data_IF_588506775737
#
_entry.id   IF_588506775737
#
_cell.length_a   1.000
_cell.length_b   1.000
_cell.length_c   1.000
_cell.angle_alpha   90.00
_cell.angle_beta   90.00
_cell.angle_gamma   90.00
#
_symmetry.space_group_name_H-M   'P 1'
#
loop_
_entity.id
_entity.type
_entity.pdbx_description
1 polymer ?
#
# COMPACT_ATOMS: atom_id res chain seq x y z
N UNK A 1 17.81 6.89 -9.90
CA UNK A 1 17.11 6.30 -8.80
C UNK A 1 16.11 5.73 -9.10
N UNK A 2 15.60 3.90 -8.68
CA UNK A 2 14.44 3.56 -9.45
C UNK A 2 13.24 4.59 -9.21
N UNK A 3 12.81 4.12 -10.14
CA UNK A 3 11.35 4.89 -10.39
C UNK A 3 10.22 4.43 -9.21
N UNK A 4 9.53 5.13 -8.40
CA UNK A 4 8.61 4.85 -7.23
C UNK A 4 7.81 3.47 -8.09
N UNK A 5 6.87 2.74 -7.59
CA UNK A 5 5.68 2.29 -7.96
C UNK A 5 4.05 3.39 -7.53
N UNK A 6 3.27 3.26 -9.01
CA UNK A 6 1.73 3.70 -8.72
C UNK A 6 1.48 2.66 -8.26
N UNK A 7 0.52 2.59 -6.96
CA UNK A 7 -0.03 1.58 -6.47
C UNK A 7 -1.98 2.18 -6.44
N UNK A 8 -2.49 1.37 -6.48
CA UNK A 8 -4.34 1.99 -6.52
C UNK A 8 -5.09 1.10 -5.14
N UNK A 9 -5.17 1.91 -4.71
CA UNK A 9 -6.07 1.05 -3.06
C UNK A 9 -7.96 1.41 -3.49
N UNK A 10 -8.55 -0.05 -3.67
CA UNK A 10 -9.71 0.01 -4.18
C UNK A 10 -9.93 -0.24 -2.20
N UNK A 11 -10.65 0.71 -2.14
CA UNK A 11 -11.91 0.54 -0.93
C UNK A 11 -13.11 0.89 -1.49
N UNK A 12 -13.36 0.66 -2.09
CA UNK A 12 -14.63 0.07 -2.70
C UNK A 12 -15.70 -0.23 -1.59
N UNK A 13 -16.94 -0.29 -1.15
CA UNK A 13 -18.07 -0.96 -0.68
C UNK A 13 -18.50 -2.18 -1.37
N UNK A 14 -17.89 -2.82 -2.73
CA UNK A 14 -19.07 -3.45 -3.75
C UNK A 14 -18.05 -3.88 -4.44
N UNK A 15 -17.89 -4.93 -4.67
CA UNK A 15 -16.42 -5.70 -5.84
C UNK A 15 -16.85 -5.48 -6.97
N UNK A 16 -18.31 -5.01 -7.43
CA UNK A 16 -18.45 -4.74 -8.80
C UNK A 16 -17.90 -3.44 -9.17
N UNK A 17 -18.14 -2.32 -8.09
CA UNK A 17 -17.51 -0.81 -8.37
C UNK A 17 -16.10 -1.21 -8.98
N UNK A 18 -15.32 -1.90 -7.64
CA UNK A 18 -13.99 -1.98 -7.43
C UNK A 18 -13.09 -2.18 -9.05
N UNK A 19 -14.23 -3.68 -9.34
CA UNK A 19 -13.66 -4.25 -10.62
C UNK A 19 -13.65 -3.24 -11.88
N UNK A 20 -14.61 -2.45 -11.41
CA UNK A 20 -15.04 -1.34 -12.69
C UNK A 20 -14.10 0.06 -13.05
N UNK A 21 -13.35 0.38 -11.71
CA UNK A 21 -12.85 1.22 -11.47
C UNK A 21 -11.63 0.39 -11.87
N UNK A 22 -10.89 -0.51 -11.32
CA UNK A 22 -9.49 -1.52 -12.11
C UNK A 22 -9.35 -1.69 -13.31
N UNK A 23 -10.70 -2.21 -13.99
CA UNK A 23 -10.75 -2.03 -15.30
C UNK A 23 -9.95 -1.22 -15.74
N UNK A 24 -10.01 0.50 -15.76
CA UNK A 24 -9.70 1.36 -15.97
C UNK A 24 -8.40 1.40 -15.57
N UNK A 25 -8.36 1.98 -14.88
CA UNK A 25 -6.72 2.62 -13.85
C UNK A 25 -5.84 1.25 -13.64
N UNK A 26 -6.00 -0.06 -13.62
CA UNK A 26 -5.45 -0.95 -13.80
C UNK A 26 -4.43 -1.48 -14.64
N UNK A 27 -4.89 -1.36 -15.55
CA UNK A 27 -3.32 -1.49 -16.74
C UNK A 27 -2.30 -0.57 -17.01
N UNK A 28 -2.84 1.09 -15.69
CA UNK A 28 -1.51 1.90 -15.84
C UNK A 28 -0.81 1.87 -14.72
N UNK A 29 -1.28 1.45 -13.68
CA UNK A 29 -0.78 1.35 -12.18
C UNK A 29 0.20 -0.02 -12.48
N UNK A 30 1.01 0.01 -11.44
CA UNK A 30 2.26 -0.74 -11.04
C UNK A 30 1.82 -2.20 -10.08
N UNK A 31 0.47 -1.48 -9.35
CA UNK A 31 0.25 -2.38 -7.83
C UNK A 31 -1.21 -2.33 -8.20
N UNK A 32 -2.11 -3.29 -8.11
CA UNK A 32 -3.20 -3.36 -7.70
C UNK A 32 -4.17 -3.91 -6.26
N UNK A 33 -4.22 -2.89 -5.31
CA UNK A 33 -4.61 -3.51 -3.97
C UNK A 33 -6.13 -3.75 -3.76
N UNK A 34 -6.36 -4.77 -3.11
CA UNK A 34 -7.73 -4.90 -2.27
C UNK A 34 -7.71 -4.25 -1.07
N UNK A 35 -8.18 -3.02 -1.02
CA UNK A 35 -7.97 -2.29 0.18
C UNK A 35 -9.08 -3.45 1.21
N UNK A 36 -8.40 -2.89 2.73
CA UNK A 36 -9.28 -3.16 3.91
C UNK A 36 -10.85 -2.85 3.78
N UNK A 37 -11.47 -2.09 3.03
CA UNK A 37 -12.87 -2.09 3.62
C UNK A 37 -13.48 -2.88 2.29
N UNK A 38 -13.10 -3.48 0.83
CA UNK A 38 -12.94 -4.13 -0.14
C UNK A 38 -13.24 -5.49 0.05
N UNK A 39 -12.12 -5.93 1.23
CA UNK A 39 -11.75 -7.22 1.59
C UNK A 39 -12.83 -7.19 2.96
N UNK A 40 -13.26 -6.50 3.54
CA UNK A 40 -14.69 -6.65 4.50
C UNK A 40 -16.21 -7.15 3.69
N UNK A 41 -16.23 -6.48 2.87
CA UNK A 41 -17.38 -6.63 1.59
C UNK A 41 -17.43 -8.10 1.11
N UNK A 42 -16.17 -8.17 0.12
CA UNK A 42 -16.53 -9.42 -0.41
C UNK A 42 -15.53 -10.19 -0.48
N UNK A 43 -14.42 -10.20 0.64
CA UNK A 43 -13.35 -11.08 1.13
C UNK A 43 -12.73 -11.58 0.33
N UNK A 44 -11.63 -12.53 -0.15
CA UNK A 44 -10.84 -13.45 -0.82
C UNK A 44 -11.63 -13.26 -2.39
N UNK A 45 -12.47 -13.21 -2.47
CA UNK A 45 -13.14 -13.36 -4.03
C UNK A 45 -12.63 -12.12 -4.67
N UNK A 46 -12.55 -10.94 -4.50
CA UNK A 46 -11.96 -9.78 -4.83
C UNK A 46 -10.43 -9.98 -5.52
N UNK A 47 -9.70 -10.57 -4.38
CA UNK A 47 -8.48 -10.66 -4.70
C UNK A 47 -8.58 -11.65 -5.84
N UNK A 48 -9.11 -12.80 -6.23
CA UNK A 48 -9.14 -13.45 -7.27
C UNK A 48 -9.61 -13.01 -8.24
N UNK A 49 -10.63 -12.21 -8.53
CA UNK A 49 -11.08 -11.36 -9.52
C UNK A 49 -9.85 -10.19 -10.05
N UNK A 50 -9.07 -9.67 -9.31
CA UNK A 50 -8.27 -8.56 -9.71
C UNK A 50 -7.02 -9.74 -10.12
N UNK A 51 -6.90 -10.72 -9.56
CA UNK A 51 -5.68 -11.68 -10.18
C UNK A 51 -6.45 -12.32 -12.08
N UNK A 52 -7.23 -12.40 -11.65
CA UNK A 52 -8.15 -12.95 -13.20
C UNK A 52 -8.01 -12.02 -13.91
N UNK A 53 -8.10 -10.38 -13.73
CA UNK A 53 -7.74 -9.27 -14.52
C UNK A 53 -6.34 -8.88 -15.01
N UNK A 54 -5.68 -9.06 -13.75
CA UNK A 54 -4.32 -8.74 -14.02
C UNK A 54 -3.40 -9.67 -13.78
N UNK A 55 -2.88 -10.78 -14.61
CA UNK A 55 -2.40 -12.13 -14.24
C UNK A 55 -0.75 -11.71 -14.38
N UNK A 56 -0.37 -10.14 -14.77
CA UNK A 56 0.87 -9.81 -14.45
C UNK A 56 1.15 -9.26 -13.68
N UNK A 57 0.59 -8.30 -13.16
CA UNK A 57 0.59 -7.43 -11.70
C UNK A 57 0.55 -7.78 -10.36
N UNK A 58 1.74 -6.75 -9.77
CA UNK A 58 1.45 -7.45 -8.58
C UNK A 58 0.18 -7.02 -7.91
N UNK A 59 -0.48 -7.92 -6.83
CA UNK A 59 -1.69 -7.91 -5.93
C UNK A 59 -1.29 -7.76 -4.43
N UNK A 60 -1.80 -6.72 -4.14
CA UNK A 60 -2.08 -6.33 -2.61
C UNK A 60 -3.04 -6.58 -2.00
N UNK A 61 -3.01 -7.52 -1.37
CA UNK A 61 -4.09 -7.67 -0.18
C UNK A 61 -4.53 -7.15 0.96
N UNK A 62 -5.17 -6.02 1.25
CA UNK A 62 -4.90 -4.98 2.62
C UNK A 62 -5.60 -5.78 3.76
N UNK A 63 -4.90 -6.78 4.32
CA UNK A 63 -6.10 -7.39 5.80
C UNK A 63 -5.34 -6.79 6.58
N UNK A 64 -4.71 -5.74 7.10
CA UNK A 64 -4.36 -5.17 8.25
C UNK A 64 -4.47 -6.77 9.30
N UNK A 65 -3.96 -7.38 9.24
CA UNK A 65 -3.49 -9.11 9.51
C UNK A 65 -2.90 -8.68 11.12
N UNK A 66 -3.97 -8.88 12.43
CA UNK A 66 -3.55 -8.72 13.68
C UNK A 66 -3.53 -10.19 13.92
N UNK A 67 -3.73 -11.09 13.68
CA UNK A 67 -3.32 -12.14 14.48
C UNK A 67 -3.59 -13.62 13.11
N UNK A 68 -3.56 -14.71 14.09
CA UNK A 68 -3.38 -16.12 12.60
C UNK A 68 -2.90 -15.78 11.50
N UNK A 69 -1.64 -15.43 11.59
CA UNK A 69 -0.25 -14.34 10.74
C UNK A 69 -0.50 -15.65 9.34
N UNK A 70 -0.32 -16.95 10.04
CA UNK A 70 -0.13 -17.82 9.08
C UNK A 70 -1.71 -18.33 7.65
N UNK A 71 -2.59 -18.05 8.89
CA UNK A 71 -4.12 -18.59 7.82
C UNK A 71 -4.23 -17.49 6.91
N UNK A 72 -4.01 -16.36 7.51
CA UNK A 72 -4.71 -14.89 7.22
C UNK A 72 -3.46 -14.90 5.53
N UNK A 73 -2.35 -15.23 5.83
CA UNK A 73 -1.16 -15.34 4.62
C UNK A 73 -1.68 -16.30 3.51
N UNK A 74 -2.03 -17.06 4.16
CA UNK A 74 -2.20 -18.58 3.38
C UNK A 74 -3.66 -18.34 2.21
N UNK A 75 -4.38 -17.88 2.45
CA UNK A 75 -6.20 -17.04 2.42
C UNK A 75 -5.91 -16.16 1.21
N UNK A 76 -4.59 -15.10 1.28
CA UNK A 76 -4.48 -14.26 0.44
C UNK A 76 -3.49 -14.45 -0.67
N UNK A 77 -2.86 -15.84 -0.38
CA UNK A 77 -1.76 -16.26 -1.38
C UNK A 77 -2.45 -16.83 -1.70
N UNK A 78 -3.13 -17.59 -1.70
CA UNK A 78 -4.16 -18.99 -2.62
C UNK A 78 -5.34 -18.15 -3.46
N UNK A 79 -5.53 -16.92 -2.98
CA UNK A 79 -6.42 -16.48 -3.50
C UNK A 79 -5.72 -14.97 -4.59
N UNK A 80 -4.24 -15.31 -4.63
CA UNK A 80 -3.37 -14.82 -5.82
C UNK A 80 -2.39 -13.28 -5.42
N UNK A 81 -2.96 -13.50 -4.14
CA UNK A 81 -2.29 -12.12 -3.24
C UNK A 81 -0.34 -12.45 -3.50
N UNK A 82 0.42 -11.30 -3.80
CA UNK A 82 2.00 -10.87 -3.90
C UNK A 82 2.05 -10.43 -2.49
N UNK A 83 1.36 -9.17 -2.35
CA UNK A 83 1.66 -8.68 -0.72
C UNK A 83 0.38 -8.69 -0.38
N UNK A 84 0.69 -8.81 1.42
CA UNK A 84 -0.16 -8.95 2.45
C UNK A 84 -0.01 -7.62 3.58
N UNK A 85 -1.13 -6.67 3.52
CA UNK A 85 -0.39 -5.97 5.17
C UNK A 85 -0.75 -6.89 6.12
N UNK A 86 -0.02 -6.59 7.23
CA UNK A 86 -0.01 -6.69 8.52
C UNK A 86 0.19 -5.51 9.71
N UNK A 87 -0.85 -5.29 10.61
CA UNK A 87 -1.67 -3.64 11.43
C UNK A 87 -0.27 -3.90 12.34
N UNK A 88 0.74 -2.77 12.15
CA UNK A 88 1.96 -2.53 13.44
C UNK A 88 1.61 -2.94 14.73
N UNK A 89 0.48 -3.10 15.38
CA UNK A 89 -0.26 -3.71 16.56
C UNK A 89 0.24 -5.28 16.62
N UNK A 90 0.13 -6.16 15.56
CA UNK A 90 0.18 -7.35 15.33
C UNK A 90 1.66 -7.66 16.52
N UNK A 91 1.80 -9.07 16.96
CA UNK A 91 2.64 -9.58 17.51
C UNK A 91 3.73 -9.92 16.49
N UNK A 92 5.15 -10.15 16.85
CA UNK A 92 6.37 -10.45 16.11
C UNK A 92 5.98 -12.16 15.77
N UNK A 93 5.42 -12.89 16.74
CA UNK A 93 5.17 -14.56 16.57
C UNK A 93 3.92 -14.21 15.25
N UNK A 94 3.18 -13.20 14.91
CA UNK A 94 2.00 -13.57 14.34
C UNK A 94 2.57 -12.65 12.97
N UNK A 95 3.44 -11.72 12.46
CA UNK A 95 4.13 -11.49 11.57
C UNK A 95 5.92 -12.22 11.15
N UNK A 96 6.10 -13.12 11.86
CA UNK A 96 7.00 -14.42 11.75
C UNK A 96 6.25 -15.31 11.17
N UNK A 97 4.98 -15.98 11.26
CA UNK A 97 4.33 -16.41 10.90
C UNK A 97 3.06 -16.31 9.42
N UNK A 98 3.12 -15.08 9.15
CA UNK A 98 2.91 -14.34 7.75
C UNK A 98 4.07 -14.75 7.24
N UNK A 99 5.54 -14.23 7.41
CA UNK A 99 6.38 -14.03 6.84
C UNK A 99 6.84 -15.26 6.30
N UNK A 100 6.47 -16.47 7.11
CA UNK A 100 6.93 -17.93 6.36
C UNK A 100 5.82 -18.49 5.52
N UNK A 101 4.94 -17.63 5.36
CA UNK A 101 3.89 -17.91 3.75
C UNK A 101 3.84 -17.52 2.74
N UNK A 102 3.90 -15.93 2.96
CA UNK A 102 4.28 -14.83 2.39
C UNK A 102 5.36 -14.36 2.23
N UNK A 103 5.79 -14.34 1.32
CA UNK A 103 7.39 -13.34 1.45
C UNK A 103 6.88 -11.90 1.17
N UNK A 104 5.69 -11.05 0.52
CA UNK A 104 5.39 -9.97 0.74
C UNK A 104 5.05 -9.33 1.71
N UNK A 105 5.46 -9.45 2.93
CA UNK A 105 4.79 -8.88 3.85
C UNK A 105 5.08 -7.44 4.23
N UNK A 106 4.22 -6.24 4.10
CA UNK A 106 3.99 -5.04 4.51
C UNK A 106 3.57 -4.92 5.89
N UNK A 107 4.59 -4.01 6.90
CA UNK A 107 3.68 -3.30 7.71
C UNK A 107 3.07 -2.11 7.73
N UNK A 108 1.44 -2.15 7.81
CA UNK A 108 0.42 -1.05 7.90
C UNK A 108 0.96 -0.37 9.16
N UNK A 109 1.50 1.23 9.03
CA UNK A 109 2.03 2.08 10.40
C UNK A 109 0.78 2.80 10.68
N UNK A 110 0.44 2.59 11.91
CA UNK A 110 -0.72 3.22 12.66
C UNK A 110 -0.37 4.21 13.77
N UNK A 111 -0.67 3.36 15.10
CA UNK A 111 -0.26 4.24 16.75
C UNK A 111 0.70 3.25 17.31
N UNK A 112 0.63 1.36 16.92
CA UNK A 112 1.71 1.15 17.80
C UNK A 112 3.65 1.08 17.38
N UNK A 113 3.67 1.58 16.61
CA UNK A 113 4.95 1.60 16.19
C UNK A 113 5.92 2.51 16.80
N UNK A 114 7.61 1.97 17.08
CA UNK A 114 8.47 2.61 17.48
C UNK A 114 9.72 1.87 16.91
N UNK A 115 10.81 2.84 16.70
CA UNK A 115 11.92 2.52 16.38
C UNK A 115 12.72 1.15 16.24
N UNK A 116 12.51 0.74 18.15
CA UNK A 116 12.44 -0.81 18.48
C UNK A 116 11.77 -1.71 18.05
N UNK A 117 10.59 -1.57 17.74
CA UNK A 117 9.60 -2.85 16.90
C UNK A 117 9.80 -2.77 15.36
N UNK A 118 10.23 -1.45 14.74
CA UNK A 118 11.12 -1.15 13.19
C UNK A 118 11.87 -2.46 13.09
N UNK A 119 13.31 -1.97 14.36
CA UNK A 119 14.40 -2.70 13.83
C UNK A 119 13.71 -4.30 14.47
N UNK A 120 12.99 -4.67 15.01
CA UNK A 120 12.52 -6.11 15.13
C UNK A 120 11.90 -6.62 13.93
N UNK A 121 10.88 -5.51 12.90
CA UNK A 121 10.75 -6.26 11.95
C UNK A 121 11.64 -6.58 10.64
N UNK A 122 12.80 -5.52 11.04
CA UNK A 122 14.08 -5.57 10.06
C UNK A 122 15.01 -7.40 9.89
N UNK A 123 15.13 -7.70 11.34
CA UNK A 123 14.96 -8.88 12.22
C UNK A 123 14.93 -10.30 12.08
N UNK A 124 13.45 -10.00 11.46
CA UNK A 124 12.53 -10.96 10.99
C UNK A 124 12.32 -11.35 9.30
N UNK A 125 13.00 -10.50 8.64
CA UNK A 125 12.87 -10.29 7.42
C UNK A 125 11.82 -9.75 6.87
N UNK A 126 11.22 -8.87 7.16
CA UNK A 126 9.90 -7.78 6.73
C UNK A 126 10.67 -6.71 6.71
N UNK A 127 10.76 -6.68 5.25
CA UNK A 127 11.60 -5.07 4.01
C UNK A 127 10.56 -4.23 4.28
N UNK A 128 9.10 -4.26 4.28
CA UNK A 128 8.41 -3.04 3.61
C UNK A 128 7.25 -2.63 4.96
N UNK A 129 7.31 -1.42 4.76
CA UNK A 129 6.37 -0.82 5.92
C UNK A 129 5.72 0.43 4.48
N UNK A 130 4.39 0.53 5.27
CA UNK A 130 3.78 1.76 4.76
C UNK A 130 2.99 2.83 5.79
N UNK A 131 3.38 3.62 5.61
CA UNK A 131 3.48 4.89 6.08
C UNK A 131 2.59 6.22 5.78
N UNK A 132 1.44 5.97 6.28
CA UNK A 132 -0.17 6.80 6.14
C UNK A 132 0.24 7.92 6.90
N UNK A 133 -0.34 8.77 6.02
CA UNK A 133 -0.61 10.22 6.70
C UNK A 133 -2.16 10.29 7.32
N UNK A 134 -2.27 9.95 8.60
CA UNK A 134 -4.09 9.99 9.16
C UNK A 134 -5.03 10.29 8.16
N UNK A 135 -5.92 9.68 8.46
CA UNK A 135 -6.99 10.72 7.35
C UNK A 135 -8.24 11.54 8.64
N UNK A 136 -7.67 11.48 9.65
CA UNK A 136 -8.07 12.54 11.00
C UNK A 136 -6.82 13.62 10.58
N UNK A 137 -5.74 13.65 10.30
CA UNK A 137 -4.80 14.67 10.81
C UNK A 137 -5.26 15.44 9.54
N UNK A 138 -5.31 14.84 8.07
CA UNK A 138 -6.06 15.63 6.93
C UNK A 138 -7.21 16.19 7.22
N UNK A 139 -8.52 15.86 7.71
CA UNK A 139 -8.89 16.46 8.20
C UNK A 139 -9.39 17.42 9.12
N UNK A 140 -8.41 17.77 9.78
CA UNK A 140 -7.34 18.60 10.54
C UNK A 140 -6.78 19.25 10.36
N UNK A 141 -6.44 19.70 8.73
CA UNK A 141 -5.98 20.41 7.65
C UNK A 141 -4.54 20.42 7.49
N UNK A 142 -3.96 18.80 8.82
CA UNK A 142 -2.36 18.71 8.22
C UNK A 142 -1.90 18.22 7.14
N UNK A 143 -0.94 18.78 6.55
CA UNK A 143 -0.55 18.57 4.69
C UNK A 143 1.13 17.93 5.45
N UNK A 144 1.00 16.91 4.41
CA UNK A 144 2.69 16.66 4.19
C UNK A 144 4.07 17.33 4.43
N UNK A 145 4.53 17.13 5.69
CA UNK A 145 5.44 18.04 5.78
C UNK A 145 6.24 17.71 6.38
N UNK A 146 7.46 18.29 7.03
CA UNK A 146 8.89 18.04 7.48
C UNK A 146 9.01 16.67 8.44
N UNK A 147 7.91 17.01 8.98
CA UNK A 147 8.24 15.93 10.21
C UNK A 147 7.69 14.03 9.74
N UNK A 148 6.81 14.28 8.37
CA UNK A 148 6.56 12.92 7.91
C UNK A 148 7.66 12.39 6.95
N UNK A 149 7.80 13.68 6.35
CA UNK A 149 9.39 13.38 5.50
C UNK A 149 10.35 12.53 6.32
N UNK A 150 10.39 13.25 7.30
CA UNK A 150 11.76 12.87 8.12
C UNK A 150 11.49 11.63 8.75
N UNK A 151 10.46 10.89 9.12
CA UNK A 151 9.68 9.42 9.55
C UNK A 151 10.37 8.68 8.53
N UNK A 152 9.75 8.70 7.06
CA UNK A 152 9.98 8.23 5.68
C UNK A 152 11.22 8.56 5.58
N UNK A 153 12.15 8.86 5.63
CA UNK A 153 13.55 9.28 5.33
C UNK A 153 14.35 7.96 6.65
N UNK A 154 13.73 8.03 7.70
CA UNK A 154 14.38 7.34 9.06
C UNK A 154 14.18 5.62 8.42
N UNK A 155 13.04 5.54 8.13
CA UNK A 155 12.37 4.24 7.73
C UNK A 155 13.49 3.38 6.44
N UNK A 156 13.84 4.93 5.94
CA UNK A 156 14.46 4.18 4.56
C UNK A 156 15.92 4.08 4.90
N UNK A 157 16.24 4.70 5.53
CA UNK A 157 17.61 5.03 6.48
C UNK A 157 17.91 3.31 6.93
N UNK A 158 16.87 3.00 7.57
CA UNK A 158 16.88 1.90 8.22
C UNK A 158 16.49 0.77 7.59
N UNK A 159 16.55 0.68 5.96
CA UNK A 159 16.90 -0.20 4.58
C UNK A 159 15.28 -0.67 4.56
N UNK A 160 14.03 0.09 5.15
CA UNK A 160 12.78 -0.03 4.07
C UNK A 160 12.58 0.12 2.64
N UNK A 161 12.14 -0.61 2.30
CA UNK A 161 10.93 -0.25 0.94
C UNK A 161 9.86 0.36 1.99
N UNK A 162 9.72 1.67 1.40
CA UNK A 162 9.11 2.57 1.81
C UNK A 162 7.63 2.86 1.50
N UNK A 163 6.46 2.43 1.34
CA UNK A 163 5.27 3.06 0.74
C UNK A 163 4.39 4.12 1.62
N UNK A 164 4.39 5.01 0.51
CA UNK A 164 3.56 5.95 1.32
C UNK A 164 2.49 6.70 0.70
N UNK A 165 1.07 6.63 1.66
CA UNK A 165 -0.68 6.98 1.33
C UNK A 165 -0.88 8.17 2.23
N UNK A 166 -2.17 8.04 1.81
CA UNK A 166 -3.00 9.12 2.87
C UNK A 166 -2.55 10.95 2.03
N UNK A 167 -3.85 11.42 2.04
CA UNK A 167 -3.43 12.64 1.01
C UNK A 167 -3.25 12.99 -0.57
N UNK A 168 -2.58 12.05 -1.02
CA UNK A 168 -2.28 12.05 -1.72
C UNK A 168 -2.39 12.67 -2.97
N UNK A 169 -1.78 13.68 -3.91
CA UNK A 169 -1.82 14.45 -5.08
C UNK A 169 -1.22 14.22 -5.74
N UNK A 170 -0.80 15.05 -6.79
CA UNK A 170 0.21 15.33 -8.07
C UNK A 170 0.87 16.34 -7.59
N UNK A 171 0.70 17.49 -6.38
CA UNK A 171 1.99 18.50 -5.85
C UNK A 171 2.27 17.82 -4.86
N UNK A 172 1.45 16.71 -3.99
CA UNK A 172 2.55 16.46 -3.16
C UNK A 172 3.51 15.43 -3.38
N UNK A 173 3.03 14.89 -4.41
CA UNK A 173 4.43 13.61 -4.98
C UNK A 173 5.84 14.68 -5.00
N UNK A 174 5.73 16.33 -5.61
CA UNK A 174 6.82 16.77 -5.52
C UNK A 174 7.87 17.07 -4.35
N UNK A 175 7.19 17.18 -3.19
CA UNK A 175 7.49 17.32 -2.05
C UNK A 175 8.33 15.65 -1.65
N UNK A 176 8.07 14.79 -2.42
CA UNK A 176 9.49 13.67 -2.02
C UNK A 176 10.60 14.03 -3.00
N UNK A 177 10.44 14.84 -3.81
CA UNK A 177 11.75 14.95 -4.70
C UNK A 177 12.88 14.80 -4.27
N UNK A 178 14.19 13.72 -4.38
CA UNK A 178 15.30 13.29 -3.60
C UNK A 178 15.12 11.85 -2.50
N UNK A 179 14.25 11.64 -2.37
CA UNK A 179 13.60 11.01 -1.20
C UNK A 179 13.47 9.45 -2.02
N UNK A 180 14.02 8.37 -1.80
CA UNK A 180 14.16 7.53 -2.72
C UNK A 180 12.80 6.09 -2.26
N UNK A 181 11.08 7.05 -2.18
CA UNK A 181 9.90 6.61 -2.10
C UNK A 181 10.15 4.98 -2.61
N UNK A 182 9.36 4.24 -2.20
CA UNK A 182 9.32 2.28 -2.87
C UNK A 182 8.22 2.56 -3.64
N UNK A 183 7.26 2.97 -3.35
CA UNK A 183 5.43 2.99 -3.91
C UNK A 183 4.64 4.44 -3.25
N UNK A 184 4.34 4.82 -4.25
CA UNK A 184 2.84 6.31 -3.94
C UNK A 184 1.83 5.36 -4.19
N UNK A 185 0.68 4.81 -3.00
CA UNK A 185 -0.29 4.39 -2.91
C UNK A 185 -1.31 5.87 -3.30
N UNK A 186 -2.13 5.47 -4.11
CA UNK A 186 -3.41 6.13 -4.51
C UNK A 186 -4.78 5.64 -4.41
N UNK A 187 -5.68 6.19 -3.63
CA UNK A 187 -7.22 6.39 -3.57
C UNK A 187 -7.78 6.71 -4.35
N UNK A 188 -8.68 7.51 -3.13
CA UNK A 188 -9.96 8.71 -4.22
C UNK A 188 -9.03 9.69 -4.89
N UNK A 189 -7.88 10.05 -5.15
CA UNK A 189 -7.63 10.26 -5.86
C UNK A 189 -7.79 10.05 -7.34
N UNK A 190 -7.40 8.94 -7.80
CA UNK A 190 -7.92 8.57 -8.78
C UNK A 190 -9.26 7.54 -8.64
N UNK A 191 -9.35 6.61 -7.61
CA UNK A 191 -10.81 5.86 -7.80
C UNK A 191 -12.05 6.58 -7.67
N UNK A 192 -11.92 8.29 -7.12
CA UNK A 192 -12.90 9.21 -6.88
C UNK A 192 -13.22 10.09 -8.47
N UNK A 193 -12.40 10.24 -9.08
CA UNK A 193 -12.33 10.37 -10.12
C UNK A 193 -13.44 10.24 -11.43
N UNK A 194 -13.86 11.29 -12.20
CA UNK A 194 -14.76 10.89 -13.58
C UNK A 194 -13.94 9.77 -14.33
N UNK A 195 -12.60 9.94 -14.12
CA UNK A 195 -11.86 8.89 -15.39
C UNK A 195 -10.75 8.64 -14.56
N UNK A 196 -10.72 7.66 -14.03
CA UNK A 196 -9.85 7.40 -12.80
C UNK A 196 -8.40 6.89 -14.09
N UNK A 197 -8.51 6.29 -15.11
CA UNK A 197 -7.52 6.57 -16.21
C UNK A 197 -6.64 7.44 -16.16
N UNK A 198 -7.43 8.38 -16.79
CA UNK A 198 -6.80 9.85 -17.02
C UNK A 198 -5.57 10.50 -15.89
N UNK A 199 -6.65 10.43 -14.37
CA UNK A 199 -6.24 10.16 -13.00
C UNK A 199 -4.75 9.55 -12.84
N UNK A 200 -4.70 8.62 -12.99
CA UNK A 200 -3.66 7.18 -12.76
C UNK A 200 -2.31 7.43 -13.61
N UNK A 201 -2.88 8.13 -15.09
CA UNK A 201 -1.32 8.34 -16.17
C UNK A 201 -0.91 9.90 -15.91
N UNK A 202 -1.73 10.79 -14.80
CA UNK A 202 -1.32 11.80 -14.44
C UNK A 202 -0.34 11.79 -13.26
N UNK A 203 -0.66 10.76 -12.74
CA UNK A 203 0.14 10.35 -11.24
C UNK A 203 1.61 9.55 -11.99
N UNK A 204 1.52 8.80 -12.96
CA UNK A 204 2.59 8.30 -13.51
C UNK A 204 3.37 9.52 -14.45
N UNK A 205 3.05 10.33 -14.87
CA UNK A 205 3.77 11.17 -15.74
C UNK A 205 4.29 12.39 -14.69
N UNK A 206 3.50 12.34 -13.42
CA UNK A 206 3.93 13.48 -12.18
C UNK A 206 5.41 13.02 -11.57
N UNK A 207 5.23 11.28 -11.08
CA UNK A 207 6.18 10.63 -10.53
C UNK A 207 7.41 10.17 -11.67
N UNK A 208 6.97 10.73 -13.01
CA UNK A 208 8.20 10.47 -13.94
C UNK A 208 9.38 11.79 -14.02
N UNK A 209 8.80 12.92 -14.05
CA UNK A 209 9.07 14.12 -13.94
C UNK A 209 10.82 13.95 -13.11
N UNK A 210 10.71 13.43 -11.54
CA UNK A 210 11.59 13.29 -10.52
C UNK A 210 12.11 12.25 -10.08
N UNK A 211 11.90 10.92 -10.94
CA UNK A 211 12.39 9.80 -10.76
C UNK A 211 12.48 9.39 -11.75
N UNK A 212 13.72 9.47 -12.54
CA UNK A 212 14.73 9.07 -13.57
C UNK A 212 15.64 8.00 -13.29
#
# INVERSE_FOLDING_TARGET
>A
MRKPNLQIALDQNTLAEAARIAHFAGPIVDIVEVGTILELQAGQEAISVLRAMFPDKIIASDTKCADAGSTVAQNSKDAGADLMTVIDSATIATMKSAKSVLDGIQVELYSAWNWERAAQWKEIGIEQVIYHQSRDALLAGEVWGEKDLNIVKKFIEMGFKVSVTGGLNLDTIKLFEGVPVYTFIAGRAITGQEDPAAAAQSFQDEIKKYWN
#
